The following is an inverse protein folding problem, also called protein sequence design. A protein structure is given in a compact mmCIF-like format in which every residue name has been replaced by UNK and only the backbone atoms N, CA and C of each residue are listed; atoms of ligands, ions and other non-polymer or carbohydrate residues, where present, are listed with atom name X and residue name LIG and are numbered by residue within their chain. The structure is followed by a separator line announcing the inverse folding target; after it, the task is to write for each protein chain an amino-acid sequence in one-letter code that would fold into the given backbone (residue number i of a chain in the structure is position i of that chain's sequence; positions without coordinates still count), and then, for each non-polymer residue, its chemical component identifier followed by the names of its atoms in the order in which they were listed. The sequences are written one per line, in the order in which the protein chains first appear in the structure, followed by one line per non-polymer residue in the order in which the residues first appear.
data_IF_586975777108
#
_entry.id   IF_586975777108
#
_cell.length_a   1.000
_cell.length_b   1.000
_cell.length_c   1.000
_cell.angle_alpha   90.00
_cell.angle_beta   90.00
_cell.angle_gamma   90.00
#
_symmetry.space_group_name_H-M   'P 1'
#
loop_
_entity.id
_entity.type
_entity.pdbx_description
1 polymer ?
#
# COMPACT_ATOMS: atom_id res chain seq x y z
N UNK A 1 17.23 -2.76 -21.18
CA UNK A 1 15.91 -2.89 -21.10
C UNK A 1 15.75 -2.29 -19.86
N UNK A 2 14.51 -1.00 -20.46
CA UNK A 2 13.63 -0.11 -19.11
C UNK A 2 12.75 -1.29 -18.28
N UNK A 3 13.39 -1.34 -17.35
CA UNK A 3 13.02 -1.74 -15.74
C UNK A 3 12.85 -0.58 -14.83
N UNK A 4 11.50 -0.10 -15.31
CA UNK A 4 11.34 1.38 -14.25
C UNK A 4 10.12 1.59 -15.03
N UNK A 5 9.47 3.13 -14.66
CA UNK A 5 8.57 3.68 -14.77
C UNK A 5 8.25 4.01 -16.40
N UNK A 6 7.14 3.78 -16.97
CA UNK A 6 6.39 4.22 -18.33
C UNK A 6 5.80 5.24 -18.44
N UNK A 7 5.62 5.72 -19.32
CA UNK A 7 4.04 6.55 -19.69
C UNK A 7 3.23 5.69 -20.91
N UNK A 8 2.03 5.80 -20.93
CA UNK A 8 1.48 5.37 -22.01
C UNK A 8 -0.06 6.29 -22.18
N UNK A 9 -0.69 6.27 -22.94
CA UNK A 9 -1.71 7.00 -23.11
C UNK A 9 -2.91 6.29 -22.95
N UNK A 10 -3.96 6.22 -21.74
CA UNK A 10 -4.75 5.93 -20.73
C UNK A 10 -5.70 4.87 -21.69
N UNK A 11 -5.67 4.72 -22.83
CA UNK A 11 -6.72 3.95 -23.76
C UNK A 11 -5.86 2.86 -24.39
N UNK A 12 -4.99 3.11 -24.37
CA UNK A 12 -3.58 2.19 -24.91
C UNK A 12 -3.27 1.25 -23.48
N UNK A 13 -2.88 1.57 -22.60
CA UNK A 13 -2.88 1.02 -21.59
C UNK A 13 -4.20 0.04 -20.91
N UNK A 14 -5.60 0.54 -20.92
CA UNK A 14 -6.60 0.43 -20.61
C UNK A 14 -7.26 -1.18 -21.55
N UNK A 15 -6.66 -1.30 -22.75
CA UNK A 15 -6.73 -2.09 -24.05
C UNK A 15 -7.86 -2.57 -23.71
N UNK A 16 -8.98 -1.96 -23.60
CA UNK A 16 -10.67 -2.56 -23.35
C UNK A 16 -10.75 -2.30 -22.01
N UNK A 17 -10.14 -2.66 -20.89
CA UNK A 17 -10.73 -2.89 -20.00
C UNK A 17 -11.00 -1.62 -18.99
N UNK A 18 -11.59 -1.99 -18.08
CA UNK A 18 -11.98 -1.20 -16.65
C UNK A 18 -10.84 -0.19 -15.63
N UNK A 19 -11.44 0.58 -15.13
CA UNK A 19 -10.57 1.44 -13.73
C UNK A 19 -11.62 1.15 -12.86
N UNK A 20 -10.38 1.32 -11.69
CA UNK A 20 -11.07 1.42 -11.05
C UNK A 20 -10.21 2.48 -9.77
N UNK A 21 -11.12 3.55 -9.66
CA UNK A 21 -10.04 4.58 -9.09
C UNK A 21 -9.60 4.59 -7.55
N UNK A 22 -8.60 4.70 -7.12
CA UNK A 22 -8.43 4.49 -5.81
C UNK A 22 -8.52 5.65 -4.97
N UNK A 23 -9.27 5.39 -3.78
CA UNK A 23 -9.70 7.11 -2.90
C UNK A 23 -8.72 7.10 -2.31
N UNK A 24 -8.05 8.57 -2.11
CA UNK A 24 -7.48 8.93 -1.34
C UNK A 24 -8.39 9.64 -0.26
N UNK A 25 -7.67 9.27 1.05
CA UNK A 25 -7.70 10.85 2.31
C UNK A 25 -9.73 10.29 2.98
N UNK A 26 -9.76 9.25 2.71
CA UNK A 26 -11.24 8.24 2.54
C UNK A 26 -11.60 8.40 4.81
N UNK A 27 -12.67 8.62 4.91
CA UNK A 27 -12.87 8.11 6.76
C UNK A 27 -12.05 6.56 6.84
N UNK A 28 -12.17 6.93 8.33
CA UNK A 28 -12.09 5.49 9.11
C UNK A 28 -12.95 4.23 8.91
N UNK A 29 -14.39 4.96 8.54
CA UNK A 29 -15.43 3.79 8.82
C UNK A 29 -15.71 3.25 7.21
N UNK A 30 -15.36 4.15 6.22
CA UNK A 30 -15.41 4.04 4.80
C UNK A 30 -14.17 2.82 4.30
N UNK A 31 -12.67 3.50 4.82
CA UNK A 31 -11.83 2.42 4.78
C UNK A 31 -12.26 1.35 5.24
N UNK A 32 -12.97 0.67 6.32
CA UNK A 32 -13.07 -0.38 6.82
C UNK A 32 -14.50 -1.12 6.26
N UNK A 33 -15.19 -0.09 5.74
CA UNK A 33 -16.42 -1.09 4.87
C UNK A 33 -15.84 -1.52 3.53
N UNK A 34 -14.86 -1.69 3.04
CA UNK A 34 -13.93 -2.11 1.79
C UNK A 34 -13.74 -3.50 2.50
N UNK A 35 -14.25 -4.56 1.32
CA UNK A 35 -14.08 -5.76 1.96
C UNK A 35 -12.86 -6.16 1.42
N UNK A 36 -12.32 -5.38 0.28
CA UNK A 36 -11.40 -6.03 -0.47
C UNK A 36 -10.01 -4.40 -0.05
N UNK A 37 -8.55 -4.73 0.34
CA UNK A 37 -7.59 -3.76 0.32
C UNK A 37 -6.99 -3.58 -1.48
N UNK A 38 -6.21 -2.83 -1.44
CA UNK A 38 -5.70 -1.97 -2.43
C UNK A 38 -7.18 -0.99 -3.10
N UNK A 39 -7.69 -0.68 -2.46
CA UNK A 39 -9.38 0.65 -2.97
C UNK A 39 -8.87 1.89 -2.61
N UNK A 40 -8.17 1.89 -1.10
CA UNK A 40 -8.63 3.24 -0.66
C UNK A 40 -7.50 3.39 0.32
N UNK A 41 -7.12 4.65 0.72
CA UNK A 41 -6.26 4.63 1.97
C UNK A 41 -6.32 6.13 2.87
N UNK A 42 -6.15 6.40 3.78
CA UNK A 42 -6.63 7.32 4.71
C UNK A 42 -5.58 8.36 4.55
N UNK A 43 -4.45 7.82 3.98
CA UNK A 43 -3.58 9.11 3.88
C UNK A 43 -4.52 10.05 2.32
N UNK A 44 -3.99 11.61 2.45
CA UNK A 44 -4.29 11.96 1.80
C UNK A 44 -3.68 12.21 1.06
N UNK A 45 -4.17 12.72 -0.52
CA UNK A 45 -3.56 13.45 -1.82
C UNK A 45 -2.92 14.69 -1.85
N UNK A 46 -1.66 14.92 -2.32
CA UNK A 46 -1.34 16.10 -2.46
C UNK A 46 -1.99 16.76 -3.69
N UNK A 47 -1.56 18.66 -3.80
CA UNK A 47 -2.48 18.73 -5.06
C UNK A 47 -1.99 18.09 -6.49
N UNK A 48 -2.47 18.10 -7.71
CA UNK A 48 -2.62 17.68 -9.02
C UNK A 48 -1.13 18.00 -9.39
N UNK A 49 -0.67 19.15 -9.28
CA UNK A 49 0.29 19.82 -9.46
C UNK A 49 1.68 19.19 -9.33
N UNK A 50 1.76 18.75 -8.17
CA UNK A 50 2.70 18.19 -7.40
C UNK A 50 3.11 16.78 -7.95
N UNK A 51 1.91 16.07 -8.01
CA UNK A 51 1.41 15.04 -8.11
C UNK A 51 1.85 14.70 -9.56
N UNK A 52 1.92 15.46 -10.53
CA UNK A 52 2.51 15.18 -12.12
C UNK A 52 3.81 15.39 -12.23
N UNK A 53 4.39 15.91 -11.43
CA UNK A 53 5.21 16.81 -11.18
C UNK A 53 6.72 15.69 -10.97
N UNK A 54 5.56 14.77 -9.48
CA UNK A 54 6.70 14.02 -9.22
C UNK A 54 6.28 12.77 -10.28
N UNK A 55 5.52 12.09 -10.32
CA UNK A 55 5.55 10.92 -11.52
C UNK A 55 6.24 11.20 -12.92
N UNK A 56 6.65 12.73 -13.19
CA UNK A 56 7.60 12.72 -14.46
C UNK A 56 8.45 13.32 -13.87
N UNK A 57 9.19 13.40 -13.07
CA UNK A 57 10.33 13.26 -12.23
C UNK A 57 10.93 11.79 -12.13
N UNK A 58 10.21 10.58 -11.95
CA UNK A 58 10.29 9.47 -11.59
C UNK A 58 10.15 8.84 -12.64
N UNK A 59 9.34 9.54 -14.16
CA UNK A 59 9.65 8.64 -15.21
C UNK A 59 10.67 8.79 -15.84
N UNK A 60 11.90 10.06 -15.31
CA UNK A 60 13.03 10.34 -15.99
C UNK A 60 14.18 9.58 -15.19
N UNK A 61 13.79 9.40 -13.63
CA UNK A 61 14.83 9.17 -12.68
C UNK A 61 14.81 7.50 -12.21
N UNK A 62 14.08 6.88 -12.04
CA UNK A 62 13.40 5.08 -12.26
C UNK A 62 12.32 5.52 -10.68
N UNK A 63 12.28 4.78 -9.83
CA UNK A 63 11.53 4.23 -8.45
C UNK A 63 12.17 3.13 -7.80
N UNK A 64 13.27 3.02 -8.21
CA UNK A 64 13.94 1.60 -7.80
C UNK A 64 13.50 1.08 -8.19
N UNK A 65 14.18 -0.37 -8.08
CA UNK A 65 14.20 -1.89 -8.69
C UNK A 65 12.50 -2.67 -8.38
N UNK A 66 11.65 -3.32 -9.13
CA UNK A 66 10.50 -3.14 -9.05
C UNK A 66 10.15 -4.68 -8.30
N UNK A 67 9.56 -4.83 -6.88
CA UNK A 67 9.72 -6.26 -6.61
C UNK A 67 7.88 -6.38 -6.17
N UNK A 68 7.48 -7.52 -6.13
CA UNK A 68 5.90 -7.84 -6.41
C UNK A 68 5.48 -7.44 -5.07
N UNK A 69 6.24 -7.66 -4.07
CA UNK A 69 5.73 -7.57 -2.43
C UNK A 69 6.18 -6.40 -2.35
N UNK A 70 6.90 -5.37 -2.67
CA UNK A 70 7.62 -4.08 -2.12
C UNK A 70 7.89 -3.60 -2.99
N UNK A 71 7.69 -2.13 -3.59
CA UNK A 71 8.77 -0.89 -4.14
C UNK A 71 7.24 -1.62 -5.75
N UNK A 72 6.33 -1.66 -5.45
CA UNK A 72 5.57 -1.77 -6.65
C UNK A 72 4.22 -0.83 -7.30
N UNK A 73 3.48 -1.43 -8.04
CA UNK A 73 3.05 -0.17 -9.09
C UNK A 73 1.69 0.73 -7.67
N UNK A 74 1.52 -0.14 -6.55
CA UNK A 74 0.83 0.54 -5.92
C UNK A 74 1.76 1.72 -4.90
N UNK A 75 2.58 1.24 -4.76
CA UNK A 75 3.64 1.88 -3.97
C UNK A 75 4.23 3.44 -4.48
N UNK A 76 4.52 3.07 -6.07
CA UNK A 76 4.62 3.88 -6.93
C UNK A 76 3.68 4.95 -6.74
N UNK A 77 2.37 4.92 -7.05
CA UNK A 77 1.24 5.43 -7.12
C UNK A 77 1.02 6.08 -5.43
N UNK A 78 0.83 5.54 -4.47
CA UNK A 78 1.47 6.03 -3.34
C UNK A 78 2.10 7.17 -3.14
N UNK A 79 3.35 6.86 -3.06
CA UNK A 79 3.93 7.80 -3.46
C UNK A 79 4.03 9.11 -4.28
N UNK A 80 3.80 8.86 -5.50
CA UNK A 80 3.30 9.79 -6.14
C UNK A 80 1.80 10.92 -5.77
N UNK A 81 1.52 10.30 -4.94
CA UNK A 81 -0.42 11.23 -4.89
C UNK A 81 0.24 11.57 -3.15
N UNK A 82 1.26 11.50 -2.43
CA UNK A 82 1.46 11.51 -0.69
C UNK A 82 2.47 12.01 -0.65
N UNK A 83 3.64 11.81 -0.98
CA UNK A 83 5.00 11.66 -0.92
C UNK A 83 5.38 11.13 0.42
N UNK A 84 4.78 10.26 0.63
CA UNK A 84 4.87 9.12 1.68
C UNK A 84 5.93 7.92 1.45
N UNK A 85 7.13 7.63 2.62
CA UNK A 85 7.66 6.53 2.05
C UNK A 85 7.76 5.66 3.46
N UNK A 86 7.28 4.32 3.36
CA UNK A 86 7.52 3.11 4.97
C UNK A 86 8.82 3.02 5.25
N UNK A 87 9.06 3.40 6.27
CA UNK A 87 10.81 3.36 6.60
C UNK A 87 10.35 2.11 6.98
N UNK A 88 11.83 0.93 6.56
CA UNK A 88 12.28 -0.06 6.92
C UNK A 88 13.08 -0.44 8.08
N UNK A 89 12.54 0.25 9.36
CA UNK A 89 13.23 0.41 10.42
C UNK A 89 12.29 -0.73 11.35
N UNK A 90 11.22 -0.55 11.17
CA UNK A 90 10.65 -1.86 12.36
C UNK A 90 10.86 -3.41 12.12
N UNK A 91 10.83 -4.07 13.03
CA UNK A 91 11.65 -5.66 12.71
C UNK A 91 10.69 -6.43 12.83
N UNK A 92 9.25 -6.00 12.35
CA UNK A 92 8.33 -6.44 11.42
C UNK A 92 8.01 -6.47 10.02
N UNK A 93 8.94 -7.62 9.22
CA UNK A 93 8.89 -7.99 7.89
C UNK A 93 7.60 -8.25 7.68
N UNK A 94 7.00 -6.94 6.73
CA UNK A 94 5.54 -7.36 6.02
C UNK A 94 5.69 -5.78 4.98
N UNK A 95 5.88 -6.24 3.88
CA UNK A 95 6.16 -5.27 3.25
C UNK A 95 5.07 -3.67 2.26
N UNK A 96 5.64 -3.18 1.91
CA UNK A 96 5.25 -2.24 2.03
C UNK A 96 3.62 -1.65 1.36
N UNK A 97 3.46 -2.50 0.15
CA UNK A 97 2.05 -2.09 -0.14
C UNK A 97 0.72 -2.32 0.62
N UNK A 98 -0.16 -1.91 0.63
CA UNK A 98 -1.97 -2.07 1.33
C UNK A 98 -2.13 -3.52 0.51
N UNK A 99 -2.01 -4.22 -0.70
CA UNK A 99 -2.00 -5.41 -0.99
C UNK A 99 -1.61 -6.15 -0.39
N UNK A 100 -0.15 -6.67 -0.16
CA UNK A 100 0.70 -7.46 0.51
C UNK A 100 0.61 -7.34 2.15
N UNK A 101 0.31 -6.59 2.91
CA UNK A 101 -0.54 -5.84 4.27
C UNK A 101 -1.78 -7.13 4.10
N UNK A 102 -2.19 -6.69 2.86
CA UNK A 102 -3.69 -7.79 3.03
C UNK A 102 -3.46 -9.23 2.97
N UNK A 103 -2.65 -9.72 2.50
CA UNK A 103 -2.21 -11.16 1.81
C UNK A 103 -1.16 -11.74 2.90
N UNK A 104 -0.47 -10.82 3.37
CA UNK A 104 0.26 -11.39 4.73
C UNK A 104 -0.58 -11.82 6.30
N UNK A 105 -1.40 -10.63 6.27
CA UNK A 105 -2.93 -10.40 7.37
C UNK A 105 -3.78 -12.00 6.90
N UNK A 106 -4.13 -12.00 5.58
CA UNK A 106 -5.06 -13.41 5.74
C UNK A 106 -4.31 -14.74 5.74
N UNK A 107 -2.92 -14.77 5.57
CA UNK A 107 -1.74 -15.84 5.77
C UNK A 107 -1.51 -16.00 7.01
N UNK A 108 -1.14 -15.14 8.10
CA UNK A 108 -0.56 -14.94 9.59
C UNK A 108 -2.04 -15.42 10.31
N UNK A 109 -2.97 -14.75 9.85
CA UNK A 109 -4.62 -15.47 10.37
C UNK A 109 -4.46 -16.47 10.51
N UNK A 110 -3.93 -17.63 9.90
CA UNK A 110 -4.12 -19.37 10.22
C UNK A 110 -3.13 -19.35 11.38
N UNK A 111 -2.26 -18.96 11.40
CA UNK A 111 -1.14 -19.51 12.86
C UNK A 111 -0.84 -19.02 13.81
N UNK A 112 -1.80 -17.88 14.36
CA UNK A 112 -1.99 -16.95 15.55
C UNK A 112 -3.37 -17.57 16.10
N UNK A 113 -3.22 -18.40 17.08
CA UNK A 113 -4.62 -18.59 18.20
C UNK A 113 -3.83 -19.08 19.54
N UNK A 114 -3.64 -18.43 20.10
CA UNK A 114 -4.19 -18.77 22.11
C UNK A 114 -4.92 -19.95 22.05
N UNK A 115 -5.01 -21.38 22.28
CA UNK A 115 -5.84 -22.15 22.14
C UNK A 115 -6.53 -22.05 23.04
N UNK A 116 -7.00 -20.92 23.92
CA UNK A 116 -8.01 -21.13 25.13
C UNK A 116 -8.68 -19.91 24.73
N UNK A 117 -9.90 -19.34 24.44
CA UNK A 117 -10.83 -18.72 24.34
C UNK A 117 -11.93 -18.31 23.45
N UNK A 118 -12.10 -19.52 22.35
CA UNK A 118 -13.30 -19.86 21.30
C UNK A 118 -13.68 -20.54 21.62
N UNK A 119 -15.25 -20.77 22.71
CA UNK A 119 -15.80 -21.87 22.43
C UNK A 119 -16.80 -22.25 20.91
N UNK A 120 -16.19 -22.81 20.07
CA UNK A 120 -17.17 -23.65 19.29
C UNK A 120 -18.35 -23.40 18.80
N UNK A 121 -17.81 -22.38 17.59
CA UNK A 121 -19.00 -21.81 16.49
C UNK A 121 -18.60 -21.48 15.54
N UNK A 122 -18.81 -21.84 14.29
CA UNK A 122 -18.37 -21.77 12.92
C UNK A 122 -18.41 -20.17 12.32
N UNK A 123 -19.37 -19.20 13.11
CA UNK A 123 -20.07 -17.85 13.22
C UNK A 123 -18.56 -16.94 13.97
N UNK A 124 -18.25 -17.88 15.63
CA UNK A 124 -17.70 -16.90 15.67
C UNK A 124 -16.31 -17.04 15.45
N UNK A 125 -15.39 -17.94 14.87
CA UNK A 125 -14.30 -17.98 14.26
C UNK A 125 -14.46 -17.25 12.84
N UNK A 126 -15.48 -16.77 11.63
CA UNK A 126 -15.15 -16.10 11.08
C UNK A 126 -15.51 -14.92 11.47
N UNK A 127 -15.92 -14.34 12.61
CA UNK A 127 -16.00 -12.93 13.19
C UNK A 127 -14.95 -12.56 13.50
N UNK A 128 -14.06 -13.35 14.00
CA UNK A 128 -12.78 -13.17 14.74
C UNK A 128 -11.92 -12.69 13.68
N UNK A 129 -11.89 -14.11 12.69
CA UNK A 129 -11.30 -13.49 11.40
C UNK A 129 -11.19 -12.21 10.54
N UNK A 130 -12.50 -12.04 10.21
CA UNK A 130 -13.14 -10.68 9.57
C UNK A 130 -12.65 -9.76 10.80
N UNK A 131 -12.59 -9.84 12.01
CA UNK A 131 -12.08 -8.34 12.76
C UNK A 131 -10.63 -8.50 12.40
N UNK A 132 -9.88 -9.54 12.70
CA UNK A 132 -8.52 -9.28 12.59
C UNK A 132 -8.14 -8.88 11.48
N UNK A 133 -8.44 -9.83 9.97
CA UNK A 133 -8.20 -8.79 8.92
C UNK A 133 -8.25 -7.22 8.66
N UNK A 134 -9.30 -6.62 8.91
CA UNK A 134 -9.59 -5.38 8.54
C UNK A 134 -8.81 -4.73 10.23
N UNK A 135 -8.79 -4.95 11.87
CA UNK A 135 -7.75 -3.98 11.97
C UNK A 135 -6.22 -4.23 11.80
N UNK A 136 -5.70 -5.67 10.47
CA UNK A 136 -4.72 -5.46 10.69
C UNK A 136 -4.44 -4.35 9.21
N UNK A 137 -5.31 -4.75 8.18
CA UNK A 137 -5.17 -3.94 7.03
C UNK A 137 -5.20 -2.41 7.59
N UNK A 138 -6.09 -1.71 8.22
CA UNK A 138 -6.17 -0.34 9.33
C UNK A 138 -4.98 0.04 9.52
N UNK A 139 -4.29 -0.70 10.52
CA UNK A 139 -2.74 -1.02 11.31
C UNK A 139 -1.69 -0.57 9.84
N UNK A 140 -1.64 -1.30 8.93
CA UNK A 140 -1.09 -1.36 7.78
C UNK A 140 -0.96 -0.38 7.07
N UNK A 141 -2.29 0.62 7.12
CA UNK A 141 -2.12 1.88 5.89
C UNK A 141 -1.52 3.01 6.30
N UNK A 142 -1.21 3.48 5.41
CA UNK A 142 0.64 4.35 5.12
C UNK A 142 -0.57 5.72 5.67
N UNK A 143 -1.84 6.43 5.93
CA UNK A 143 -2.06 6.89 6.50
C UNK A 143 -2.35 6.80 8.38
N UNK A 144 -2.30 5.86 8.32
CA UNK A 144 -2.28 4.80 10.06
C UNK A 144 -1.11 5.17 10.82
N UNK A 145 -0.12 3.90 10.09
CA UNK A 145 1.02 3.27 10.63
C UNK A 145 1.61 4.56 11.49
N UNK A 146 2.58 4.35 11.97
CA UNK A 146 4.01 4.55 12.57
C UNK A 146 4.74 4.55 11.52
N UNK A 147 6.11 5.34 11.66
CA UNK A 147 7.41 5.41 10.82
C UNK A 147 6.97 5.47 9.10
N UNK A 148 6.08 6.05 9.22
CA UNK A 148 5.97 7.17 7.34
C UNK A 148 6.84 8.60 7.81
N UNK A 149 7.66 8.79 6.40
CA UNK A 149 8.44 10.02 6.21
C UNK A 149 8.39 10.56 4.83
N UNK A 150 7.63 11.78 4.87
CA UNK A 150 7.50 12.47 3.58
C UNK A 150 9.30 12.62 3.01
N UNK A 151 9.02 12.27 2.08
CA UNK A 151 10.95 12.15 1.07
C UNK A 151 10.36 12.83 0.07
N UNK A 152 10.84 13.84 -0.32
CA UNK A 152 11.22 14.96 -1.51
C UNK A 152 11.44 14.27 -2.43
N UNK A 153 10.81 14.20 -3.87
CA UNK A 153 11.09 13.02 -4.74
C UNK A 153 12.79 13.30 -5.07
N UNK A 154 13.40 14.24 -5.40
CA UNK A 154 14.95 14.60 -5.52
C UNK A 154 15.85 13.34 -4.34
N UNK A 155 15.37 12.81 -3.14
CA UNK A 155 16.15 12.21 -2.13
C UNK A 155 15.13 10.90 -2.43
N UNK A 156 14.51 10.19 -3.03
CA UNK A 156 14.25 8.95 -3.39
C UNK A 156 15.04 8.04 -3.14
N UNK A 157 16.05 8.33 -4.63
CA UNK A 157 17.36 7.79 -4.84
C UNK A 157 18.08 7.05 -4.00
N UNK A 158 18.44 8.21 -2.75
CA UNK A 158 19.46 8.22 -2.13
C UNK A 158 18.65 7.22 -0.95
N UNK A 159 17.80 7.34 -0.04
CA UNK A 159 16.94 6.10 0.47
C UNK A 159 17.12 4.50 0.13
N UNK A 160 16.96 4.65 -1.51
CA UNK A 160 17.64 3.39 -1.96
C UNK A 160 18.98 2.83 -1.49
N UNK A 161 20.03 4.07 -1.47
CA UNK A 161 21.18 2.88 -1.17
C UNK A 161 21.99 2.87 -0.20
N UNK A 162 21.17 2.89 0.71
CA UNK A 162 20.71 2.95 2.55
C UNK A 162 20.75 1.87 2.94
N UNK A 163 20.05 1.26 1.74
CA UNK A 163 19.37 -1.02 2.39
C UNK A 163 20.37 -1.50 1.54
N UNK A 164 21.35 -1.50 1.16
CA UNK A 164 22.08 -2.14 0.67
C UNK A 164 23.51 -2.14 0.98
#
# INVERSE_FOLDING_TARGET
MTDGVISSCLDCFLSGGELHLFEYGVSKIHFLAQARGGTCTLASSDPTQEVVTRALNLLENGFGDYHFFENNCEDFAVYCKTELVVRINSIVGGGGSGQVASYLAAVNCIGSLPLGFVKTSFYGRVLVHCGMYCIRRLVSDIGFRSGVTKVPVEKIHEMARWEN
#
